data_IF_936021380221
#
_entry.id   IF_936021380221
#
_cell.length_a   1.000
_cell.length_b   1.000
_cell.length_c   1.000
_cell.angle_alpha   90.00
_cell.angle_beta   90.00
_cell.angle_gamma   90.00
#
_symmetry.space_group_name_H-M   'P 1'
#
loop_
_entity.id
_entity.type
_entity.pdbx_description
1 polymer ?
#
# COMPACT_ATOMS: atom_id res chain seq x y z
N UNK A 1 7.03 2.61 0.34
CA UNK A 1 6.61 2.46 1.61
C UNK A 1 6.57 2.56 2.77
N UNK A 2 7.32 0.85 2.79
CA UNK A 2 7.84 0.72 4.53
C UNK A 2 8.55 1.98 5.37
N UNK A 3 9.85 2.04 4.37
CA UNK A 3 10.48 3.41 4.48
C UNK A 3 10.32 4.48 5.45
N UNK A 4 8.82 4.80 4.74
CA UNK A 4 8.18 5.79 5.42
C UNK A 4 7.35 5.68 6.69
N UNK A 5 6.34 4.44 6.39
CA UNK A 5 5.77 4.23 7.43
C UNK A 5 6.45 3.97 8.73
N UNK A 6 7.36 3.77 8.88
CA UNK A 6 8.61 2.97 10.24
C UNK A 6 9.42 4.50 10.20
N UNK A 7 9.02 5.91 9.57
CA UNK A 7 9.97 6.76 9.64
C UNK A 7 11.10 7.12 9.25
N UNK A 8 11.71 6.31 8.37
CA UNK A 8 12.77 6.04 7.88
C UNK A 8 13.50 7.38 7.49
N UNK A 9 12.44 7.11 6.02
CA UNK A 9 12.02 8.52 5.24
C UNK A 9 11.02 9.20 6.01
N UNK A 10 11.12 10.68 4.88
CA UNK A 10 9.97 11.91 5.44
C UNK A 10 9.29 11.87 4.35
N UNK A 11 8.14 12.16 3.70
CA UNK A 11 7.31 12.69 2.61
C UNK A 11 7.05 14.45 3.68
N UNK A 12 6.74 15.01 2.36
CA UNK A 12 6.21 16.43 2.97
C UNK A 12 5.17 16.45 3.35
N UNK A 13 4.82 16.95 3.89
CA UNK A 13 2.79 17.15 4.43
C UNK A 13 2.09 17.63 3.16
N UNK A 14 2.41 18.30 2.40
CA UNK A 14 1.94 18.87 1.23
C UNK A 14 2.79 18.50 -0.08
N UNK A 15 1.83 17.70 -0.86
CA UNK A 15 2.20 17.28 -1.95
C UNK A 15 2.32 18.34 -3.04
N UNK A 16 3.44 19.52 -3.84
CA UNK A 16 3.09 20.22 -5.01
C UNK A 16 2.98 19.42 -6.26
N UNK A 17 2.90 18.33 -6.11
CA UNK A 17 3.38 17.28 -7.47
C UNK A 17 4.60 17.12 -7.77
N UNK A 18 5.89 16.86 -7.03
CA UNK A 18 7.05 16.63 -6.73
C UNK A 18 7.50 15.16 -6.57
N UNK A 19 8.22 14.58 -7.16
CA UNK A 19 8.40 13.15 -6.71
C UNK A 19 9.55 12.91 -5.99
N UNK A 20 9.47 12.48 -4.33
CA UNK A 20 10.78 12.67 -4.05
C UNK A 20 11.64 11.13 -3.52
N UNK A 21 10.49 10.43 -4.19
CA UNK A 21 11.71 8.95 -3.98
C UNK A 21 13.02 9.02 -4.04
N UNK A 22 13.24 9.17 -5.24
CA UNK A 22 14.83 8.79 -5.34
C UNK A 22 15.65 9.74 -4.24
N UNK A 23 15.39 11.17 -3.99
CA UNK A 23 16.49 11.86 -2.64
C UNK A 23 16.16 10.96 -1.61
N UNK A 24 14.62 10.46 -0.76
CA UNK A 24 14.61 9.88 0.12
C UNK A 24 15.26 8.68 0.09
N UNK A 25 14.80 7.45 -0.97
CA UNK A 25 15.73 6.23 -0.58
C UNK A 25 16.82 6.27 -0.77
N UNK A 26 17.02 7.32 -1.74
CA UNK A 26 19.54 7.49 -2.18
C UNK A 26 19.92 8.13 -0.68
N UNK A 27 19.02 8.70 0.27
CA UNK A 27 19.56 9.30 1.71
C UNK A 27 19.84 8.09 2.23
N UNK A 28 18.99 6.83 2.57
CA UNK A 28 19.05 5.89 2.89
C UNK A 28 19.84 4.47 2.82
N UNK A 29 20.74 4.76 1.32
CA UNK A 29 21.46 3.66 1.18
C UNK A 29 22.77 4.43 1.32
N UNK A 30 23.23 5.75 1.61
CA UNK A 30 24.29 6.29 2.12
C UNK A 30 24.28 6.01 3.40
N UNK A 31 23.45 5.76 4.37
CA UNK A 31 23.16 5.47 5.79
C UNK A 31 23.33 3.84 5.91
N UNK A 32 23.39 3.31 4.88
CA UNK A 32 23.56 1.86 5.22
C UNK A 32 22.17 1.09 5.42
N UNK A 33 21.13 1.86 5.40
CA UNK A 33 19.53 1.53 6.02
C UNK A 33 18.81 0.89 5.00
N UNK A 34 18.68 -0.19 4.88
CA UNK A 34 17.41 -1.23 3.82
C UNK A 34 16.54 -1.73 4.21
N UNK A 35 15.32 -2.03 3.89
CA UNK A 35 14.05 -2.48 4.16
C UNK A 35 13.22 -3.12 3.71
N UNK A 36 13.25 -4.58 3.58
CA UNK A 36 12.27 -5.20 2.42
C UNK A 36 11.09 -5.70 2.22
N UNK A 37 10.27 -5.47 1.24
CA UNK A 37 8.82 -5.60 1.50
C UNK A 37 8.75 -6.53 2.61
N UNK A 38 7.36 -6.02 3.09
CA UNK A 38 6.53 -6.75 3.87
C UNK A 38 6.06 -8.42 3.45
N UNK A 39 6.74 -9.48 3.89
CA UNK A 39 5.81 -10.99 3.25
C UNK A 39 4.92 -11.04 4.65
N UNK A 40 3.52 -11.35 4.40
CA UNK A 40 2.56 -11.95 5.00
C UNK A 40 3.09 -13.45 5.58
N UNK A 41 2.94 -13.76 6.68
CA UNK A 41 3.38 -15.03 7.62
C UNK A 41 2.08 -16.35 7.01
N UNK A 42 1.31 -15.91 6.40
CA UNK A 42 0.17 -16.93 6.32
C UNK A 42 -0.83 -16.07 5.15
N UNK A 43 -2.22 -17.09 4.53
CA UNK A 43 -2.96 -16.63 3.98
C UNK A 43 -3.52 -15.33 4.27
N UNK A 44 -3.34 -14.43 3.45
CA UNK A 44 -4.23 -13.27 3.63
C UNK A 44 -5.82 -13.43 3.88
N UNK A 45 -5.82 -12.64 4.96
CA UNK A 45 -7.59 -13.21 5.53
C UNK A 45 -7.90 -11.64 5.38
N UNK A 46 -9.22 -11.44 4.65
CA UNK A 46 -10.18 -10.29 4.53
C UNK A 46 -11.49 -10.15 5.06
N UNK A 47 -11.38 -8.87 5.04
CA UNK A 47 -12.91 -8.34 5.45
C UNK A 47 -13.87 -7.14 4.31
N UNK A 48 -14.69 -7.27 3.71
CA UNK A 48 -15.79 -7.39 2.94
C UNK A 48 -16.40 -5.54 3.77
N UNK A 49 -16.22 -4.54 3.66
CA UNK A 49 -17.44 -3.39 3.94
C UNK A 49 -18.34 -3.32 2.34
N UNK A 50 -19.56 -2.87 3.02
CA UNK A 50 -20.44 -2.56 1.85
C UNK A 50 -20.88 -0.94 2.75
N UNK A 51 -20.83 -0.12 1.46
CA UNK A 51 -21.45 1.40 1.91
C UNK A 51 -21.94 2.29 0.64
N UNK A 52 -22.77 2.89 1.46
CA UNK A 52 -23.94 3.59 0.49
C UNK A 52 -22.84 5.01 -0.06
N UNK A 53 -23.23 4.48 -1.66
CA UNK A 53 -22.79 5.94 -2.15
C UNK A 53 -23.98 7.04 -2.93
N UNK A 54 -24.45 7.01 -1.65
CA UNK A 54 -25.67 8.09 -1.83
C UNK A 54 -25.29 9.40 -1.76
N UNK A 55 -25.70 10.45 -2.91
CA UNK A 55 -25.21 11.88 -2.10
C UNK A 55 -25.95 12.24 -1.23
N UNK A 56 -25.12 12.85 -0.87
CA UNK A 56 -25.11 13.60 0.95
C UNK A 56 -26.00 14.77 0.65
N UNK A 57 -27.11 14.98 0.05
CA UNK A 57 -28.06 15.54 0.10
C UNK A 57 -29.38 15.83 0.95
N UNK A 58 -29.38 16.54 1.51
CA UNK A 58 -30.67 16.58 2.72
C UNK A 58 -31.79 15.92 2.08
N UNK A 59 -32.02 16.16 0.67
CA UNK A 59 -33.51 15.83 0.39
C UNK A 59 -32.76 14.71 -0.85
N UNK A 60 -33.42 13.55 -0.85
CA UNK A 60 -33.01 13.00 -2.22
C UNK A 60 -34.39 11.66 -2.35
N UNK A 61 -34.47 11.51 -3.74
CA UNK A 61 -35.78 10.11 -3.81
C UNK A 61 -35.41 9.53 -4.97
N UNK A 62 -36.21 8.20 -4.81
CA UNK A 62 -35.44 7.17 -5.89
C UNK A 62 -36.49 7.40 -7.16
N UNK A 63 -35.97 7.41 -7.96
CA UNK A 63 -36.30 7.00 -9.46
C UNK A 63 -36.26 6.07 -9.77
N UNK A 64 -36.81 5.57 -10.99
CA UNK A 64 -36.60 4.06 -12.10
C UNK A 64 -35.30 4.11 -12.33
N UNK A 65 -34.16 3.32 -11.40
CA UNK A 65 -32.81 2.93 -11.78
C UNK A 65 -32.04 4.49 -11.77
N UNK A 66 -32.50 5.37 -10.85
CA UNK A 66 -31.57 6.46 -10.31
C UNK A 66 -32.03 7.15 -9.01
N UNK A 67 -30.96 8.23 -8.69
CA UNK A 67 -31.41 8.73 -7.50
C UNK A 67 -31.53 10.32 -8.06
N UNK A 68 -32.70 11.05 -7.47
CA UNK A 68 -33.00 11.84 -7.88
C UNK A 68 -32.46 13.27 -6.31
N UNK A 69 -31.36 14.14 -6.93
CA UNK A 69 -31.24 15.06 -5.89
C UNK A 69 -31.74 16.23 -5.42
N UNK A 70 -31.69 16.97 -4.65
CA UNK A 70 -32.43 18.64 -4.82
C UNK A 70 -31.63 19.92 -4.06
N UNK A 71 -31.26 20.80 -5.51
CA UNK A 71 -30.71 21.58 -4.76
C UNK A 71 -30.81 22.10 -3.08
N UNK A 72 -30.49 22.96 -2.76
CA UNK A 72 -30.44 23.69 -1.03
C UNK A 72 -32.17 24.73 -1.92
N UNK A 73 -32.39 25.17 -0.47
CA UNK A 73 -33.92 25.84 -0.55
C UNK A 73 -34.63 25.79 -1.78
N UNK A 74 -34.41 24.50 -2.39
CA UNK A 74 -35.62 24.30 -3.55
C UNK A 74 -36.78 23.71 -2.92
N UNK A 75 -38.41 23.61 -3.92
CA UNK A 75 -39.22 22.50 -3.53
C UNK A 75 -39.40 21.63 -4.77
N UNK A 76 -39.70 20.51 -4.44
CA UNK A 76 -39.67 19.20 -5.38
C UNK A 76 -41.24 19.09 -5.88
N UNK A 77 -41.83 18.82 -7.23
CA UNK A 77 -42.52 18.12 -7.85
C UNK A 77 -42.35 17.02 -8.91
N UNK A 78 -43.50 15.98 -8.35
CA UNK A 78 -43.43 15.22 -9.82
C UNK A 78 -44.33 15.09 -10.37
N UNK A 79 -44.14 14.81 -11.65
CA UNK A 79 -45.26 15.26 -12.94
C UNK A 79 -45.11 13.92 -13.63
N UNK A 80 -45.51 12.92 -13.18
CA UNK A 80 -45.72 11.48 -13.65
C UNK A 80 -44.13 10.73 -13.36
N UNK A 81 -43.57 10.54 -14.44
CA UNK A 81 -42.19 9.67 -14.15
C UNK A 81 -41.13 10.68 -13.76
N UNK A 82 -41.38 12.18 -14.30
CA UNK A 82 -40.22 12.74 -14.07
C UNK A 82 -40.13 14.19 -12.58
N UNK A 83 -39.37 14.44 -12.36
CA UNK A 83 -38.62 15.16 -11.36
C UNK A 83 -38.54 16.98 -11.54
N UNK A 84 -39.31 17.35 -11.28
CA UNK A 84 -39.35 19.07 -11.03
C UNK A 84 -38.31 19.33 -9.93
N UNK A 85 -37.66 20.27 -9.92
CA UNK A 85 -37.52 21.62 -9.13
C UNK A 85 -37.77 22.71 -9.25
N UNK A 86 -38.10 23.33 -8.10
CA UNK A 86 -38.51 25.12 -8.44
C UNK A 86 -37.51 25.66 -7.23
N UNK A 87 -36.88 26.25 -8.14
CA UNK A 87 -35.94 27.24 -7.52
C UNK A 87 -35.93 28.73 -7.67
N UNK A 88 -36.12 29.69 -6.67
CA UNK A 88 -36.29 31.26 -7.27
C UNK A 88 -37.48 31.39 -8.49
N UNK A 89 -38.35 30.62 -8.68
CA UNK A 89 -39.69 30.44 -9.49
C UNK A 89 -39.57 30.01 -11.00
N UNK A 90 -38.29 29.55 -11.08
CA UNK A 90 -38.13 28.45 -12.27
C UNK A 90 -38.32 27.35 -12.03
N UNK A 91 -38.34 26.36 -12.44
CA UNK A 91 -39.00 25.16 -13.02
C UNK A 91 -37.98 24.05 -13.78
N UNK A 92 -37.32 23.49 -13.00
CA UNK A 92 -36.33 22.71 -13.95
C UNK A 92 -36.31 21.53 -13.71
N UNK A 93 -36.14 20.82 -14.63
CA UNK A 93 -36.33 19.42 -14.68
C UNK A 93 -35.03 18.88 -13.88
N UNK A 94 -35.35 17.62 -13.15
CA UNK A 94 -33.92 17.31 -12.70
C UNK A 94 -33.62 15.87 -13.41
N UNK A 95 -32.11 16.05 -13.72
CA UNK A 95 -31.58 15.04 -14.57
C UNK A 95 -31.06 13.78 -13.30
N UNK A 96 -31.83 12.57 -14.00
CA UNK A 96 -31.23 11.24 -13.50
C UNK A 96 -29.79 11.24 -13.28
N UNK A 97 -29.52 11.01 -11.94
CA UNK A 97 -27.77 10.42 -11.77
C UNK A 97 -27.88 9.30 -12.00
N UNK A 98 -26.92 8.47 -13.14
CA UNK A 98 -26.47 6.97 -12.56
C UNK A 98 -24.89 6.99 -11.86
N UNK A 99 -25.40 7.57 -10.63
CA UNK A 99 -24.24 6.90 -9.39
C UNK A 99 -24.56 5.42 -9.48
N UNK A 100 -22.89 5.10 -9.25
CA UNK A 100 -23.48 3.59 -8.07
C UNK A 100 -24.17 4.20 -6.67
N UNK A 101 -24.80 3.09 -6.46
CA UNK A 101 -25.94 3.84 -5.61
C UNK A 101 -25.15 2.55 -3.58
N UNK A 102 -24.57 1.88 -4.13
CA UNK A 102 -23.64 1.04 -3.28
C UNK A 102 -22.32 0.70 -3.71
N UNK A 103 -21.20 0.88 -3.11
CA UNK A 103 -19.48 0.32 -3.29
C UNK A 103 -19.31 -0.62 -2.29
N UNK A 104 -18.49 -1.26 -2.57
CA UNK A 104 -17.93 -2.77 -1.85
C UNK A 104 -16.76 -2.36 -1.67
N UNK A 105 -15.45 -2.67 -0.64
CA UNK A 105 -14.51 -2.94 -0.55
C UNK A 105 -13.95 -3.77 0.19
N UNK A 106 -13.11 -4.41 -0.33
CA UNK A 106 -12.60 -5.85 0.05
C UNK A 106 -11.07 -4.89 0.96
N UNK A 107 -10.54 -5.13 2.16
CA UNK A 107 -9.59 -4.57 2.41
C UNK A 107 -9.25 -6.13 3.57
N UNK A 108 -7.70 -5.67 4.36
CA UNK A 108 -7.36 -6.50 4.49
C UNK A 108 -7.84 -6.75 6.64
N UNK A 109 -8.07 -8.09 6.45
CA UNK A 109 -9.13 -7.97 7.68
C UNK A 109 -7.67 -8.26 9.20
N UNK A 110 -8.20 -7.76 10.35
CA UNK A 110 -7.50 -7.28 11.68
C UNK A 110 -6.80 -9.04 11.38
N UNK A 111 -5.71 -8.54 12.52
CA UNK A 111 -5.16 -9.63 12.90
C UNK A 111 -3.99 -10.52 11.69
N UNK A 112 -4.18 -10.01 10.66
CA UNK A 112 -2.91 -10.46 9.34
C UNK A 112 -1.38 -9.68 10.08
N UNK A 113 -0.65 -10.89 9.80
CA UNK A 113 0.79 -10.46 10.70
C UNK A 113 1.95 -10.56 9.04
N UNK A 114 2.95 -9.53 9.24
CA UNK A 114 3.59 -9.47 8.44
C UNK A 114 5.13 -9.50 8.48
N UNK A 115 6.34 -9.92 7.74
CA UNK A 115 7.72 -9.83 9.07
C UNK A 115 8.58 -9.40 7.32
N UNK A 116 8.84 -8.11 7.40
CA UNK A 116 10.40 -7.70 7.02
C UNK A 116 11.65 -7.41 7.66
N UNK A 117 12.12 -7.30 6.78
CA UNK A 117 13.81 -7.06 7.37
C UNK A 117 14.35 -5.65 7.59
N UNK A 118 15.05 -5.37 8.56
CA UNK A 118 15.40 -4.17 8.13
C UNK A 118 16.94 -4.33 8.76
N UNK A 119 17.61 -3.76 7.53
CA UNK A 119 19.48 -4.46 7.89
C UNK A 119 19.64 -2.63 7.92
N UNK A 120 20.65 -2.60 8.80
CA UNK A 120 21.29 -0.88 8.90
C UNK A 120 22.49 -1.09 9.15
N UNK A 121 23.59 -0.31 9.08
CA UNK A 121 25.04 -0.49 9.98
C UNK A 121 24.99 0.36 11.37
N UNK A 122 23.80 1.09 11.25
CA UNK A 122 23.91 1.73 12.94
C UNK A 122 22.49 1.15 13.38
N UNK A 123 22.69 1.33 15.22
CA UNK A 123 21.17 0.99 15.79
C UNK A 123 20.37 1.91 15.29
N UNK A 124 18.65 1.49 15.10
CA UNK A 124 17.86 2.09 14.70
C UNK A 124 16.69 2.23 15.92
N UNK A 125 16.18 3.23 16.41
CA UNK A 125 15.22 3.53 17.13
C UNK A 125 13.84 3.16 16.43
N UNK A 126 12.89 1.88 16.37
CA UNK A 126 11.75 2.07 15.31
C UNK A 126 10.87 2.30 16.05
N UNK A 127 9.17 2.87 15.97
CA UNK A 127 8.08 2.80 16.41
C UNK A 127 7.73 1.51 16.36
N UNK A 128 6.47 1.56 17.90
CA UNK A 128 5.86 0.45 18.41
C UNK A 128 4.39 0.36 17.19
N UNK A 129 4.78 1.01 16.24
CA UNK A 129 2.84 1.25 15.38
C UNK A 129 3.75 1.84 14.39
N UNK A 130 2.94 1.47 13.21
CA UNK A 130 3.27 2.59 11.83
C UNK A 130 1.75 2.16 11.30
N UNK A 131 1.65 3.35 10.12
CA UNK A 131 0.08 3.31 9.86
C UNK A 131 0.39 2.58 8.53
N UNK A 132 -0.28 2.11 7.49
CA UNK A 132 -0.32 1.64 6.39
C UNK A 132 -1.36 1.96 5.60
N UNK A 133 -0.91 2.17 3.87
CA UNK A 133 -2.26 1.84 2.87
C UNK A 133 -3.05 3.27 3.23
N UNK A 134 -3.85 3.38 2.17
CA UNK A 134 -4.24 5.17 2.22
C UNK A 134 -5.62 4.96 2.75
N UNK A 135 -5.91 3.54 3.35
CA UNK A 135 -6.87 4.02 4.75
C UNK A 135 -6.00 4.18 6.35
N UNK A 136 -5.03 4.30 6.13
CA UNK A 136 -4.07 4.55 7.24
C UNK A 136 -4.08 3.31 8.58
N UNK A 137 -4.18 2.01 8.17
CA UNK A 137 -4.41 0.80 8.88
C UNK A 137 -3.10 0.97 9.67
N UNK A 138 -3.44 0.87 11.21
CA UNK A 138 -2.36 0.75 12.54
C UNK A 138 -1.86 -0.45 12.19
N UNK A 139 -0.24 -0.86 12.08
CA UNK A 139 -0.16 -1.82 12.26
C UNK A 139 0.64 -2.01 13.62
N UNK A 140 0.81 -2.94 14.33
CA UNK A 140 1.68 -3.21 15.98
C UNK A 140 2.70 -3.47 15.13
N UNK A 141 4.29 -3.12 15.66
CA UNK A 141 5.54 -3.83 15.44
C UNK A 141 5.99 -4.40 16.73
N UNK A 142 6.77 -5.58 16.21
CA UNK A 142 7.45 -6.31 17.09
C UNK A 142 8.74 -5.86 16.32
N UNK A 143 10.01 -6.11 16.97
CA UNK A 143 10.66 -5.68 16.78
C UNK A 143 12.12 -6.95 17.40
N UNK A 144 12.58 -7.81 16.68
CA UNK A 144 13.86 -8.64 17.31
C UNK A 144 15.00 -8.37 16.39
N UNK A 145 15.60 -8.31 17.07
CA UNK A 145 17.13 -7.98 16.54
C UNK A 145 17.82 -9.41 16.85
N UNK A 146 18.53 -9.68 15.51
CA UNK A 146 19.31 -11.33 14.93
C UNK A 146 20.56 -10.75 14.93
N UNK A 147 21.60 -11.67 15.51
CA UNK A 147 23.44 -12.08 15.41
C UNK A 147 22.68 -12.42 13.76
N UNK A 148 24.06 -11.94 13.09
CA UNK A 148 24.09 -12.35 11.26
C UNK A 148 25.43 -12.83 11.37
N UNK A 149 25.56 -13.87 10.45
CA UNK A 149 26.96 -14.21 10.23
C UNK A 149 26.66 -14.00 8.40
N UNK A 150 27.90 -13.92 8.03
CA UNK A 150 28.11 -13.90 6.11
C UNK A 150 28.62 -14.94 6.12
N UNK A 151 27.76 -15.57 4.72
CA UNK A 151 27.51 -17.11 4.41
C UNK A 151 27.54 -16.93 3.19
N UNK A 152 28.42 -17.77 2.10
CA UNK A 152 28.34 -18.16 1.20
C UNK A 152 27.33 -19.49 0.49
N UNK A 153 25.87 -19.26 -0.32
CA UNK A 153 25.05 -20.11 -0.74
C UNK A 153 24.83 -20.23 -2.30
N UNK A 154 24.44 -21.27 -2.65
CA UNK A 154 24.13 -21.42 -3.75
C UNK A 154 22.75 -22.19 -3.62
N UNK A 155 21.91 -21.62 -4.87
CA UNK A 155 20.53 -21.79 -5.11
C UNK A 155 19.45 -22.10 -3.84
N UNK A 156 20.37 -20.85 -2.71
CA UNK A 156 19.74 -20.59 -1.96
C UNK A 156 18.04 -20.24 -2.20
N UNK A 157 17.38 -21.04 -1.09
CA UNK A 157 15.34 -20.59 -1.57
C UNK A 157 15.22 -19.45 -0.33
N UNK A 158 14.40 -18.50 -1.14
CA UNK A 158 13.65 -17.42 0.06
C UNK A 158 12.62 -16.97 0.29
N UNK A 159 11.73 -17.19 1.23
CA UNK A 159 10.44 -17.28 1.07
C UNK A 159 9.89 -15.72 1.52
N UNK A 160 10.77 -15.07 0.91
CA UNK A 160 10.38 -13.56 1.03
C UNK A 160 10.04 -12.39 0.04
N UNK A 161 9.27 -11.89 0.07
CA UNK A 161 9.18 -10.65 -0.87
C UNK A 161 10.36 -10.06 -1.09
N UNK A 162 10.90 -10.05 -2.23
CA UNK A 162 11.81 -8.48 -2.86
C UNK A 162 11.83 -8.52 -3.44
N UNK A 163 12.47 -6.96 -3.50
CA UNK A 163 12.60 -6.06 -4.91
C UNK A 163 13.50 -6.80 -5.89
N UNK A 164 13.14 -7.27 -6.99
CA UNK A 164 14.37 -7.59 -7.79
C UNK A 164 15.42 -6.61 -8.50
N UNK A 165 14.69 -5.04 -8.33
CA UNK A 165 15.60 -4.07 -8.49
C UNK A 165 16.97 -3.24 -7.60
N UNK A 166 16.73 -4.21 -6.13
CA UNK A 166 17.21 -3.69 -5.13
C UNK A 166 18.16 -4.68 -5.43
N UNK A 167 18.72 -5.88 -5.76
CA UNK A 167 19.58 -6.61 -5.86
C UNK A 167 20.82 -6.31 -6.56
N UNK A 168 22.31 -7.05 -5.71
CA UNK A 168 23.40 -6.43 -6.23
C UNK A 168 23.66 -7.08 -7.35
N UNK A 169 24.39 -6.91 -8.38
CA UNK A 169 24.74 -7.09 -9.67
C UNK A 169 25.30 -8.47 -9.61
N UNK A 170 26.10 -8.99 -8.78
CA UNK A 170 26.89 -10.07 -8.00
C UNK A 170 25.68 -11.78 -8.12
N UNK A 171 24.60 -11.51 -7.39
CA UNK A 171 23.39 -12.10 -7.19
C UNK A 171 22.87 -13.24 -8.53
N UNK A 172 22.73 -14.16 -8.87
CA UNK A 172 22.38 -14.93 -9.58
C UNK A 172 21.21 -15.81 -9.16
N UNK A 173 19.95 -14.63 -9.94
CA UNK A 173 18.59 -15.17 -9.84
C UNK A 173 18.39 -16.11 -10.79
N UNK A 174 18.15 -17.57 -9.90
CA UNK A 174 17.59 -18.82 -10.44
C UNK A 174 16.78 -18.80 -11.28
N UNK A 175 15.60 -18.81 -10.42
CA UNK A 175 13.77 -18.75 -10.31
C UNK A 175 13.05 -17.54 -9.10
N UNK A 176 12.15 -17.34 -9.44
CA UNK A 176 11.33 -16.78 -8.78
C UNK A 176 9.82 -16.87 -9.16
N UNK A 177 9.04 -16.43 -8.82
CA UNK A 177 7.14 -16.19 -8.74
C UNK A 177 7.30 -14.22 -8.78
N UNK A 178 7.07 -14.24 -10.24
CA UNK A 178 6.66 -12.34 -9.67
C UNK A 178 5.01 -12.22 -9.61
N UNK A 179 5.25 -11.10 -8.72
CA UNK A 179 3.95 -10.36 -8.10
C UNK A 179 3.89 -8.99 -8.58
N UNK A 180 3.22 -8.96 -9.77
CA UNK A 180 2.45 -7.44 -10.22
C UNK A 180 2.15 -6.93 -9.43
N UNK A 181 2.69 -5.80 -9.04
CA UNK A 181 1.88 -4.33 -8.23
C UNK A 181 2.47 -3.72 -8.56
N UNK A 182 1.44 -3.01 -9.08
CA UNK A 182 2.23 -1.01 -9.44
C UNK A 182 2.87 -0.76 -8.25
N UNK A 183 3.38 0.40 -8.01
CA UNK A 183 4.74 0.75 -9.49
C UNK A 183 5.79 -0.49 -9.73
N UNK A 184 6.24 -1.14 -8.51
CA UNK A 184 7.40 -1.81 -8.94
C UNK A 184 7.12 -3.20 -8.47
N UNK A 185 7.31 -4.89 -9.56
CA UNK A 185 6.92 -5.48 -9.37
C UNK A 185 8.01 -6.51 -8.37
N UNK A 186 7.56 -7.21 -7.63
CA UNK A 186 8.16 -8.08 -6.51
C UNK A 186 8.53 -9.56 -6.71
N UNK A 187 9.45 -10.10 -6.27
CA UNK A 187 9.71 -10.99 -6.53
C UNK A 187 9.41 -12.17 -4.94
N UNK A 188 8.56 -13.73 -5.14
CA UNK A 188 8.58 -14.01 -4.11
C UNK A 188 9.49 -15.60 -4.52
N UNK A 189 9.26 -16.08 -3.54
CA UNK A 189 10.19 -18.08 -3.51
C UNK A 189 11.30 -17.85 -4.75
N UNK A 190 12.18 -17.06 -4.37
CA UNK A 190 12.80 -15.91 -5.01
C UNK A 190 14.49 -17.83 -4.65
N UNK A 191 15.12 -17.74 -5.73
CA UNK A 191 16.33 -19.13 -5.63
C UNK A 191 17.01 -17.92 -5.68
N UNK A 192 18.12 -17.70 -5.19
CA UNK A 192 19.18 -16.90 -5.78
C UNK A 192 20.51 -17.90 -5.00
N UNK A 193 22.27 -17.61 -5.78
CA UNK A 193 23.01 -17.95 -5.01
C UNK A 193 23.98 -16.14 -5.05
N UNK A 194 25.14 -16.47 -3.76
CA UNK A 194 25.66 -15.38 -3.60
C UNK A 194 25.65 -15.15 -2.04
N UNK A 195 25.80 -14.06 -1.74
CA UNK A 195 26.30 -13.73 0.06
C UNK A 195 25.24 -13.75 0.36
N UNK A 196 25.46 -14.06 1.58
CA UNK A 196 24.09 -13.65 2.52
C UNK A 196 24.35 -13.14 4.24
N UNK A 197 23.31 -12.80 4.78
CA UNK A 197 23.39 -12.90 6.30
C UNK A 197 22.56 -13.59 6.24
N UNK A 198 23.24 -14.91 7.30
CA UNK A 198 22.77 -15.84 8.13
C UNK A 198 22.10 -15.56 9.08
N UNK A 199 20.65 -16.23 9.60
CA UNK A 199 20.09 -15.51 10.82
C UNK A 199 19.80 -16.84 11.65
N UNK A 200 19.92 -16.38 13.19
CA UNK A 200 19.33 -17.93 13.67
C UNK A 200 18.57 -18.99 13.33
N UNK A 201 17.45 -18.71 12.59
CA UNK A 201 16.30 -19.55 12.69
C UNK A 201 16.83 -20.23 11.14
N UNK A 202 18.02 -20.11 10.38
CA UNK A 202 18.43 -20.83 8.91
C UNK A 202 18.03 -19.89 7.93
N UNK A 203 17.27 -18.96 8.29
CA UNK A 203 16.87 -17.84 6.98
C UNK A 203 18.14 -17.10 6.35
N UNK A 204 18.02 -17.09 5.42
CA UNK A 204 19.30 -15.99 4.34
C UNK A 204 18.71 -14.82 4.18
N UNK A 205 19.65 -13.55 3.94
CA UNK A 205 19.13 -12.54 3.21
C UNK A 205 20.22 -11.86 2.68
N UNK A 206 19.95 -11.73 1.16
CA UNK A 206 20.91 -11.45 0.60
C UNK A 206 21.62 -10.02 0.87
N UNK A 207 23.11 -9.91 1.17
CA UNK A 207 23.73 -8.66 1.42
C UNK A 207 23.99 -7.70 0.48
N UNK A 208 24.13 -6.80 0.72
CA UNK A 208 24.06 -5.51 -0.46
C UNK A 208 23.28 -4.82 -0.79
N UNK A 209 22.13 -5.38 -0.54
CA UNK A 209 20.69 -5.03 -0.70
C UNK A 209 20.45 -3.13 -0.64
N UNK A 210 20.37 -2.68 -1.69
CA UNK A 210 19.74 -1.24 -1.73
C UNK A 210 18.66 -0.30 -2.66
N UNK A 211 18.23 0.50 -2.31
CA UNK A 211 17.06 1.17 -2.85
C UNK A 211 17.52 1.64 -4.65
N UNK A 212 17.28 0.96 -5.40
CA UNK A 212 17.66 1.20 -6.64
C UNK A 212 16.55 2.54 -7.17
N UNK A 213 17.08 3.42 -6.78
CA UNK A 213 16.99 4.61 -6.98
C UNK A 213 17.70 5.16 -8.39
N UNK A 214 18.35 4.82 -8.88
CA UNK A 214 19.12 5.29 -9.96
C UNK A 214 18.49 5.28 -11.13
N UNK A 215 17.63 4.44 -11.40
CA UNK A 215 17.24 3.61 -12.28
C UNK A 215 15.57 4.60 -12.73
N UNK A 216 15.03 5.32 -11.96
CA UNK A 216 13.98 5.83 -11.49
C UNK A 216 13.92 7.04 -12.41
#
# INVERSE_FOLDING_TARGET
ALAYAFGLAQAPYFNQGEIHYARDLAALNEQGVYITPGTLTAAPRFTFGQFNAQPDAYWFAFANNAIVSRSDGAWVEKSGPVWYEHLSGERRKIGLENRPQHGRIRMLAIGNTAVCYLISRDPLTLPRYIRLGKFMSKARVTVTEQPVNIVQRQNQQLDILLNPADLPPEYRLAAFDLVAVPPTPLALNVVLSGQFYGVGDGRCLPIGMRFNVEQI
#
